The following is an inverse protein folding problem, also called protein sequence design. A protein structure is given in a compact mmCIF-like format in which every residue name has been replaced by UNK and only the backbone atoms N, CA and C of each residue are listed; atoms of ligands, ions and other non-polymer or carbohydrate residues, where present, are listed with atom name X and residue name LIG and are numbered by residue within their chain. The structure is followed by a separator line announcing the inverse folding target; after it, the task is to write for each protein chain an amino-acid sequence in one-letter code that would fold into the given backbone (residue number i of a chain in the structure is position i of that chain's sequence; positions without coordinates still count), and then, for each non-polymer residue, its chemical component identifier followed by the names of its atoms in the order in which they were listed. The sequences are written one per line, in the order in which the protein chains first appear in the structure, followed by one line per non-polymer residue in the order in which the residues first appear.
data_IF_732676306749
#
_entry.id   IF_732676306749
#
_cell.length_a   1.000
_cell.length_b   1.000
_cell.length_c   1.000
_cell.angle_alpha   90.00
_cell.angle_beta   90.00
_cell.angle_gamma   90.00
#
_symmetry.space_group_name_H-M   'P 1'
#
loop_
_entity.id
_entity.type
_entity.pdbx_description
1 polymer ?
2 non-polymer ?
3 water ?
#
# COMPACT_ATOMS: atom_id res chain seq x y z
N UNK A 30 -26.25 22.76 0.84
CA UNK A 30 -26.03 23.77 -0.22
C UNK A 30 -26.31 23.08 -1.57
N UNK A 31 -25.30 22.92 -2.44
CA UNK A 31 -25.52 22.33 -3.75
C UNK A 31 -24.29 21.53 -4.18
N UNK A 32 -23.82 20.63 -3.31
CA UNK A 32 -22.62 19.85 -3.57
C UNK A 32 -22.73 19.00 -4.82
N UNK A 33 -23.83 18.27 -5.00
CA UNK A 33 -23.91 17.42 -6.17
C UNK A 33 -23.82 18.23 -7.49
N UNK A 34 -24.47 19.41 -7.59
CA UNK A 34 -24.36 20.22 -8.79
C UNK A 34 -22.93 20.75 -8.96
N UNK A 35 -22.27 21.07 -7.84
CA UNK A 35 -20.86 21.46 -7.86
C UNK A 35 -20.01 20.36 -8.49
N UNK A 36 -20.28 19.10 -8.10
CA UNK A 36 -19.47 17.97 -8.56
C UNK A 36 -19.66 17.76 -10.06
N UNK A 37 -20.92 17.77 -10.48
CA UNK A 37 -21.31 17.45 -11.84
C UNK A 37 -20.70 18.50 -12.80
N UNK A 38 -20.70 19.76 -12.36
CA UNK A 38 -20.07 20.89 -13.04
C UNK A 38 -18.56 20.74 -13.15
N UNK A 39 -17.92 20.26 -12.07
CA UNK A 39 -16.47 20.04 -12.08
C UNK A 39 -16.14 18.84 -12.96
N UNK A 40 -17.09 17.89 -13.14
CA UNK A 40 -16.85 16.68 -13.92
C UNK A 40 -15.98 15.65 -13.20
N UNK A 41 -15.99 15.71 -11.86
CA UNK A 41 -15.12 14.88 -11.06
C UNK A 41 -15.54 14.92 -9.60
N UNK A 42 -15.47 13.73 -8.97
CA UNK A 42 -15.59 13.55 -7.53
C UNK A 42 -14.17 13.52 -7.01
N UNK A 43 -13.79 14.50 -6.20
CA UNK A 43 -12.48 14.46 -5.59
C UNK A 43 -12.57 13.79 -4.21
N UNK A 44 -11.65 12.85 -3.96
CA UNK A 44 -11.73 11.97 -2.81
C UNK A 44 -10.39 12.00 -2.09
N UNK A 45 -10.41 12.54 -0.88
CA UNK A 45 -9.21 12.56 -0.05
C UNK A 45 -8.97 11.22 0.63
N UNK A 46 -7.69 10.80 0.66
CA UNK A 46 -7.36 9.57 1.35
C UNK A 46 -5.88 9.62 1.68
N UNK A 47 -5.46 8.88 2.72
CA UNK A 47 -4.07 8.94 3.13
C UNK A 47 -3.24 7.89 2.42
N UNK A 48 -3.85 6.77 1.97
CA UNK A 48 -3.07 5.71 1.33
C UNK A 48 -2.09 4.98 2.26
N UNK A 49 -2.23 5.11 3.59
CA UNK A 49 -1.32 4.44 4.50
C UNK A 49 -2.05 3.49 5.43
N UNK A 50 -3.31 3.14 5.11
CA UNK A 50 -4.07 2.28 6.00
C UNK A 50 -4.67 1.09 5.26
N UNK A 51 -3.87 0.03 5.09
CA UNK A 51 -4.36 -1.23 4.57
C UNK A 51 -5.31 -1.82 5.61
N UNK A 52 -6.41 -2.50 5.26
CA UNK A 52 -6.82 -2.75 3.88
C UNK A 52 -7.73 -1.74 3.17
N UNK A 53 -7.89 -0.57 3.78
CA UNK A 53 -8.87 0.41 3.32
C UNK A 53 -8.32 1.23 2.16
N UNK A 54 -7.05 1.63 2.28
CA UNK A 54 -6.46 2.62 1.38
C UNK A 54 -4.96 2.51 1.46
N UNK A 55 -4.32 2.14 0.34
CA UNK A 55 -2.90 1.91 0.30
C UNK A 55 -2.33 2.25 -1.08
N UNK A 56 -1.15 2.86 -1.11
CA UNK A 56 -0.45 3.08 -2.38
C UNK A 56 0.16 1.78 -2.90
N UNK A 57 -0.05 1.51 -4.19
CA UNK A 57 0.60 0.41 -4.88
C UNK A 57 1.28 1.02 -6.11
N UNK A 58 2.37 1.74 -5.86
CA UNK A 58 3.01 2.54 -6.90
C UNK A 58 2.20 3.80 -7.18
N UNK A 59 1.86 4.03 -8.46
CA UNK A 59 1.16 5.25 -8.87
C UNK A 59 -0.33 5.20 -8.56
N UNK A 60 -0.85 4.02 -8.11
CA UNK A 60 -2.27 3.85 -7.85
C UNK A 60 -2.49 3.74 -6.35
N UNK A 61 -3.68 4.19 -5.92
CA UNK A 61 -4.22 3.81 -4.63
C UNK A 61 -5.14 2.62 -4.82
N UNK A 62 -5.08 1.66 -3.87
CA UNK A 62 -5.96 0.48 -3.90
C UNK A 62 -6.52 0.23 -2.49
N UNK A 63 -7.61 -0.53 -2.43
CA UNK A 63 -8.16 -0.98 -1.17
C UNK A 63 -9.68 -0.85 -1.15
N UNK A 64 -10.30 -1.25 -0.03
CA UNK A 64 -11.77 -1.32 0.04
C UNK A 64 -12.40 0.06 -0.15
N UNK A 65 -11.74 1.12 0.39
CA UNK A 65 -12.34 2.43 0.37
C UNK A 65 -12.14 3.08 -0.98
N UNK A 66 -11.12 2.65 -1.71
CA UNK A 66 -10.89 3.15 -3.05
C UNK A 66 -11.93 2.55 -3.99
N UNK A 67 -12.24 1.26 -3.84
CA UNK A 67 -13.31 0.65 -4.61
C UNK A 67 -14.68 1.28 -4.27
N UNK A 68 -14.95 1.58 -3.00
CA UNK A 68 -16.15 2.34 -2.63
C UNK A 68 -16.18 3.69 -3.36
N UNK A 69 -15.09 4.47 -3.30
CA UNK A 69 -15.02 5.75 -3.95
C UNK A 69 -15.38 5.62 -5.44
N UNK A 70 -14.76 4.66 -6.12
CA UNK A 70 -15.00 4.47 -7.54
C UNK A 70 -16.45 4.13 -7.83
N UNK A 71 -17.11 3.38 -6.93
CA UNK A 71 -18.48 2.96 -7.17
C UNK A 71 -19.42 4.14 -6.90
N UNK A 72 -19.12 4.97 -5.88
CA UNK A 72 -19.91 6.17 -5.66
C UNK A 72 -19.84 7.11 -6.87
N UNK A 73 -18.62 7.28 -7.43
CA UNK A 73 -18.42 8.19 -8.55
C UNK A 73 -19.30 7.70 -9.69
N UNK A 74 -19.23 6.40 -9.99
CA UNK A 74 -20.06 5.78 -11.02
C UNK A 74 -21.52 6.11 -10.79
N UNK A 75 -22.00 5.95 -9.56
CA UNK A 75 -23.37 6.24 -9.20
C UNK A 75 -23.71 7.72 -9.39
N UNK A 76 -22.76 8.63 -9.16
CA UNK A 76 -23.00 10.06 -9.29
C UNK A 76 -22.86 10.50 -10.75
N UNK A 77 -22.21 9.63 -11.55
CA UNK A 77 -22.10 9.77 -12.99
C UNK A 77 -20.89 10.60 -13.41
N UNK A 78 -19.86 10.61 -12.57
CA UNK A 78 -18.64 11.39 -12.82
C UNK A 78 -17.44 10.47 -12.67
N UNK A 79 -16.26 10.81 -13.21
CA UNK A 79 -15.04 10.10 -12.83
C UNK A 79 -14.52 10.55 -11.47
N UNK A 80 -13.63 9.74 -10.90
CA UNK A 80 -13.11 9.91 -9.55
C UNK A 80 -11.68 10.41 -9.70
N UNK A 81 -11.30 11.31 -8.79
CA UNK A 81 -9.91 11.72 -8.63
C UNK A 81 -9.48 11.54 -7.15
N UNK A 82 -8.41 10.77 -6.93
CA UNK A 82 -7.92 10.50 -5.58
C UNK A 82 -6.93 11.60 -5.20
N UNK A 83 -7.25 12.36 -4.16
CA UNK A 83 -6.42 13.45 -3.68
C UNK A 83 -5.68 13.00 -2.41
N UNK A 84 -4.33 12.88 -2.45
CA UNK A 84 -3.55 12.45 -1.28
C UNK A 84 -3.62 13.47 -0.14
N UNK A 85 -3.89 12.98 1.07
CA UNK A 85 -3.76 13.77 2.30
C UNK A 85 -3.01 12.92 3.32
N UNK A 86 -3.00 13.37 4.57
CA UNK A 86 -2.30 12.70 5.66
C UNK A 86 -3.18 12.83 6.89
N UNK A 87 -3.04 11.94 7.90
CA UNK A 87 -3.90 11.98 9.07
C UNK A 87 -3.78 13.35 9.76
N UNK A 88 -2.56 13.91 9.98
CA UNK A 88 -2.45 15.25 10.59
C UNK A 88 -2.96 16.44 9.78
N UNK A 89 -3.11 16.30 8.46
CA UNK A 89 -3.61 17.39 7.62
C UNK A 89 -5.01 17.15 7.04
N UNK A 90 -5.64 15.99 7.34
CA UNK A 90 -6.94 15.62 6.77
C UNK A 90 -7.96 16.74 6.92
N UNK A 91 -8.19 17.20 8.13
CA UNK A 91 -9.26 18.13 8.39
C UNK A 91 -8.91 19.52 7.84
N UNK A 92 -7.65 19.92 7.90
CA UNK A 92 -7.26 21.18 7.31
C UNK A 92 -7.46 21.14 5.79
N UNK A 93 -6.98 20.06 5.12
CA UNK A 93 -7.16 19.88 3.68
C UNK A 93 -8.66 19.89 3.31
N UNK A 94 -9.52 19.30 4.14
CA UNK A 94 -10.95 19.24 3.86
C UNK A 94 -11.56 20.62 3.95
N UNK A 95 -11.20 21.35 5.02
CA UNK A 95 -11.64 22.72 5.19
C UNK A 95 -11.13 23.63 4.08
N UNK A 96 -9.93 23.34 3.59
CA UNK A 96 -9.33 24.08 2.48
C UNK A 96 -9.95 23.77 1.13
N UNK A 97 -10.90 22.82 1.04
CA UNK A 97 -11.60 22.56 -0.21
C UNK A 97 -10.82 21.68 -1.18
N UNK A 98 -9.88 20.86 -0.69
CA UNK A 98 -9.01 20.10 -1.56
C UNK A 98 -9.73 18.86 -2.13
N UNK A 99 -10.83 18.46 -1.50
CA UNK A 99 -11.59 17.32 -1.97
C UNK A 99 -13.02 17.39 -1.46
N UNK A 100 -13.90 16.64 -2.13
CA UNK A 100 -15.31 16.63 -1.80
C UNK A 100 -15.59 15.80 -0.55
N UNK A 101 -15.05 14.57 -0.54
CA UNK A 101 -15.28 13.60 0.53
C UNK A 101 -13.93 13.06 0.95
N UNK A 102 -13.86 12.38 2.09
CA UNK A 102 -12.65 11.66 2.50
C UNK A 102 -13.01 10.29 3.05
N UNK A 103 -12.18 9.30 2.71
CA UNK A 103 -12.27 7.96 3.26
C UNK A 103 -10.87 7.33 3.30
N UNK A 104 -10.83 6.07 3.70
CA UNK A 104 -9.61 5.30 3.85
C UNK A 104 -9.40 4.94 5.31
N UNK A 105 -10.38 4.23 5.87
CA UNK A 105 -10.36 3.86 7.27
C UNK A 105 -10.58 5.06 8.21
N UNK A 106 -11.45 5.98 7.82
CA UNK A 106 -11.75 7.16 8.61
C UNK A 106 -12.86 6.79 9.59
N UNK A 107 -12.55 6.97 10.86
CA UNK A 107 -13.52 6.69 11.91
C UNK A 107 -14.31 7.96 12.18
N UNK A 108 -15.57 7.76 12.59
CA UNK A 108 -16.38 8.85 13.13
C UNK A 108 -15.78 9.27 14.46
N UNK A 109 -15.49 10.56 14.58
CA UNK A 109 -15.05 11.13 15.84
C UNK A 109 -15.70 12.51 16.06
N UNK A 110 -15.81 12.94 17.35
CA UNK A 110 -16.49 14.20 17.65
C UNK A 110 -15.85 15.42 16.98
N UNK A 111 -14.52 15.45 16.98
CA UNK A 111 -13.73 16.45 16.28
C UNK A 111 -14.11 16.57 14.79
N UNK A 112 -14.24 15.43 14.10
CA UNK A 112 -14.47 15.44 12.67
C UNK A 112 -15.91 15.83 12.47
N UNK A 113 -16.78 15.47 13.43
CA UNK A 113 -18.19 15.79 13.31
C UNK A 113 -18.42 17.28 13.49
N UNK A 114 -17.48 18.00 14.13
CA UNK A 114 -17.59 19.45 14.26
C UNK A 114 -17.46 20.14 12.89
N UNK A 115 -16.64 19.56 12.01
CA UNK A 115 -16.31 20.22 10.78
C UNK A 115 -17.13 19.70 9.60
N UNK A 116 -17.56 18.44 9.57
CA UNK A 116 -18.30 17.97 8.40
C UNK A 116 -19.42 17.06 8.87
N UNK A 117 -20.09 16.40 7.92
CA UNK A 117 -21.01 15.33 8.23
C UNK A 117 -20.32 14.01 7.90
N UNK A 118 -20.90 12.90 8.35
CA UNK A 118 -20.44 11.56 7.98
C UNK A 118 -21.62 10.88 7.35
N UNK A 119 -21.32 10.00 6.39
CA UNK A 119 -22.24 8.98 5.91
C UNK A 119 -22.67 8.13 7.10
N UNK A 120 -23.69 7.30 6.88
CA UNK A 120 -23.89 6.17 7.77
C UNK A 120 -22.59 5.39 7.88
N UNK A 121 -22.46 4.65 8.98
CA UNK A 121 -21.32 3.75 9.16
C UNK A 121 -21.47 2.55 8.20
N UNK A 122 -20.36 2.16 7.57
CA UNK A 122 -20.35 0.96 6.78
C UNK A 122 -19.53 -0.16 7.45
N UNK A 123 -18.88 0.12 8.59
CA UNK A 123 -18.16 -0.93 9.28
C UNK A 123 -18.07 -0.60 10.77
N UNK A 124 -18.56 -1.51 11.62
CA UNK A 124 -18.35 -1.43 13.06
C UNK A 124 -17.28 -2.47 13.37
N UNK A 125 -16.31 -2.06 14.17
CA UNK A 125 -15.14 -2.86 14.44
C UNK A 125 -14.60 -2.58 15.84
N UNK A 126 -14.04 -3.61 16.45
CA UNK A 126 -13.45 -3.50 17.76
C UNK A 126 -12.20 -2.64 17.81
N UNK A 127 -11.90 -2.21 19.05
CA UNK A 127 -10.61 -1.73 19.46
C UNK A 127 -9.97 -2.82 20.33
N UNK A 128 -8.79 -3.29 19.91
CA UNK A 128 -8.21 -4.45 20.53
C UNK A 128 -6.71 -4.46 20.30
N UNK A 129 -5.94 -5.19 21.11
CA UNK A 129 -4.49 -5.17 20.96
C UNK A 129 -3.96 -5.99 19.78
N UNK A 130 -2.75 -5.62 19.37
CA UNK A 130 -1.88 -6.49 18.59
C UNK A 130 -0.52 -6.43 19.27
N UNK A 131 0.09 -7.61 19.43
CA UNK A 131 1.38 -7.70 20.11
C UNK A 131 2.21 -8.84 19.52
N UNK A 132 3.49 -8.97 19.93
CA UNK A 132 4.23 -10.19 19.62
C UNK A 132 3.48 -11.40 20.15
N UNK A 133 3.45 -12.50 19.38
CA UNK A 133 2.68 -13.67 19.76
C UNK A 133 3.05 -14.16 21.16
N UNK A 134 4.33 -14.12 21.52
CA UNK A 134 4.72 -14.65 22.81
C UNK A 134 4.17 -13.79 23.97
N UNK A 135 3.62 -12.59 23.67
CA UNK A 135 3.07 -11.70 24.66
C UNK A 135 1.53 -11.68 24.65
N UNK A 136 0.90 -12.58 23.88
CA UNK A 136 -0.56 -12.67 23.82
C UNK A 136 -1.20 -12.68 25.21
N UNK A 137 -0.68 -13.54 26.08
CA UNK A 137 -1.29 -13.82 27.37
C UNK A 137 -1.18 -12.61 28.26
N UNK A 138 -0.12 -11.83 28.04
CA UNK A 138 0.24 -10.72 28.88
C UNK A 138 -0.62 -9.48 28.66
N UNK A 139 -1.26 -9.35 27.49
CA UNK A 139 -2.00 -8.13 27.18
C UNK A 139 -3.43 -8.49 26.76
N UNK A 140 -4.03 -9.43 27.48
CA UNK A 140 -5.42 -9.84 27.28
C UNK A 140 -6.36 -8.73 27.73
N UNK A 141 -5.99 -7.99 28.80
CA UNK A 141 -6.91 -7.09 29.49
C UNK A 141 -6.36 -5.68 29.52
N UNK A 142 -7.27 -4.72 29.74
CA UNK A 142 -6.91 -3.33 29.94
C UNK A 142 -6.12 -3.14 31.22
N UNK A 143 -6.46 -3.89 32.28
CA UNK A 143 -5.69 -3.88 33.52
C UNK A 143 -4.21 -4.18 33.27
N UNK A 144 -3.92 -5.24 32.46
CA UNK A 144 -2.57 -5.68 32.08
C UNK A 144 -1.83 -4.61 31.28
N UNK A 145 -2.56 -3.90 30.41
CA UNK A 145 -1.94 -2.92 29.52
C UNK A 145 -1.73 -1.57 30.21
N UNK A 146 -2.68 -1.15 31.05
CA UNK A 146 -2.62 0.19 31.64
C UNK A 146 -1.69 0.15 32.87
N UNK A 147 -0.39 0.34 32.61
CA UNK A 147 0.63 0.22 33.63
C UNK A 147 1.93 0.89 33.17
N UNK A 148 2.67 1.56 34.08
CA UNK A 148 4.02 1.99 33.72
C UNK A 148 4.89 0.75 33.43
N UNK A 149 5.84 0.95 32.52
CA UNK A 149 6.69 -0.12 32.03
C UNK A 149 6.06 -0.86 30.86
N UNK A 150 4.96 -0.31 30.31
CA UNK A 150 4.33 -0.83 29.10
C UNK A 150 4.45 0.22 28.00
N UNK A 151 4.97 -0.21 26.85
CA UNK A 151 5.36 0.67 25.77
C UNK A 151 4.29 0.58 24.68
N UNK A 152 3.27 1.46 24.75
CA UNK A 152 2.12 1.42 23.85
C UNK A 152 2.44 2.41 22.74
N UNK A 153 2.29 2.00 21.48
CA UNK A 153 2.55 2.88 20.37
C UNK A 153 1.24 3.14 19.61
N UNK A 154 1.11 4.33 19.01
CA UNK A 154 -0.08 4.76 18.26
C UNK A 154 0.32 5.69 17.13
N UNK A 155 -0.63 5.80 16.18
CA UNK A 155 -0.69 6.73 15.07
C UNK A 155 -1.12 8.12 15.58
N UNK A 156 -0.58 9.26 15.08
CA UNK A 156 -0.98 10.54 15.66
C UNK A 156 -2.33 11.07 15.19
N UNK A 157 -3.20 11.31 16.17
CA UNK A 157 -4.29 12.26 16.03
C UNK A 157 -5.61 11.65 15.59
N UNK A 158 -5.87 10.39 15.97
CA UNK A 158 -7.13 9.75 15.65
C UNK A 158 -7.74 9.04 16.85
N UNK A 159 -8.53 8.00 16.55
CA UNK A 159 -9.30 7.29 17.55
C UNK A 159 -8.38 6.43 18.46
N UNK A 160 -7.25 5.97 17.91
CA UNK A 160 -6.31 5.11 18.64
C UNK A 160 -5.58 5.92 19.70
N UNK A 161 -5.01 7.05 19.29
CA UNK A 161 -4.37 7.94 20.26
C UNK A 161 -5.35 8.31 21.38
N UNK A 162 -6.58 8.61 21.01
CA UNK A 162 -7.57 9.07 21.97
C UNK A 162 -7.96 7.92 22.91
N UNK A 163 -8.03 6.69 22.39
CA UNK A 163 -8.34 5.54 23.22
C UNK A 163 -7.21 5.29 24.24
N UNK A 164 -5.97 5.32 23.75
CA UNK A 164 -4.79 5.06 24.57
C UNK A 164 -4.71 6.03 25.76
N UNK A 165 -4.91 7.32 25.49
CA UNK A 165 -4.72 8.36 26.51
C UNK A 165 -5.80 8.23 27.57
N UNK A 166 -6.98 7.85 27.11
CA UNK A 166 -8.17 7.80 27.95
C UNK A 166 -8.17 6.49 28.75
N UNK A 167 -7.84 5.36 28.11
CA UNK A 167 -8.08 4.05 28.70
C UNK A 167 -6.81 3.37 29.19
N UNK A 168 -5.67 3.88 28.78
CA UNK A 168 -4.44 3.29 29.28
C UNK A 168 -3.55 4.43 29.74
N UNK A 169 -4.06 5.33 30.62
CA UNK A 169 -3.35 6.57 30.95
C UNK A 169 -1.98 6.28 31.59
N UNK A 170 -1.86 5.18 32.30
CA UNK A 170 -0.62 4.85 33.02
C UNK A 170 0.43 4.14 32.17
N UNK A 171 0.06 3.69 30.98
CA UNK A 171 1.02 3.05 30.12
C UNK A 171 1.91 4.13 29.54
N UNK A 172 3.09 3.77 29.05
CA UNK A 172 3.93 4.73 28.34
C UNK A 172 3.53 4.73 26.88
N UNK A 173 3.15 5.92 26.40
CA UNK A 173 2.65 6.12 25.05
C UNK A 173 3.77 6.70 24.22
N UNK A 174 3.81 6.32 22.92
CA UNK A 174 4.76 6.78 21.92
C UNK A 174 4.04 7.01 20.59
N UNK A 175 4.26 8.20 19.99
CA UNK A 175 3.55 8.63 18.79
C UNK A 175 4.50 8.54 17.59
N UNK A 176 4.06 7.86 16.53
CA UNK A 176 4.92 7.52 15.41
C UNK A 176 4.21 7.90 14.11
N UNK A 177 4.73 8.91 13.37
CA UNK A 177 4.04 9.46 12.20
C UNK A 177 3.67 8.47 11.10
N UNK A 178 4.49 7.44 10.92
CA UNK A 178 4.39 6.55 9.76
C UNK A 178 3.57 5.30 10.08
N UNK A 179 2.33 5.25 9.57
CA UNK A 179 1.49 4.10 9.86
C UNK A 179 1.85 2.93 8.93
N UNK A 180 2.56 3.24 7.84
CA UNK A 180 2.96 2.19 6.92
C UNK A 180 4.12 1.35 7.51
N UNK A 181 4.69 1.73 8.68
CA UNK A 181 5.80 0.95 9.26
C UNK A 181 5.84 0.85 10.79
N UNK A 182 4.99 1.59 11.53
CA UNK A 182 4.83 1.60 13.00
C UNK A 182 4.74 0.21 13.69
N UNK A 183 4.35 -0.84 12.93
CA UNK A 183 4.33 -2.24 13.37
C UNK A 183 5.76 -2.82 13.48
N UNK A 184 6.70 -2.19 12.78
CA UNK A 184 8.12 -2.54 12.84
C UNK A 184 8.52 -2.52 14.33
N UNK A 185 8.09 -1.52 15.09
CA UNK A 185 8.55 -1.33 16.46
C UNK A 185 8.04 -2.42 17.41
N UNK A 186 6.82 -2.93 17.16
CA UNK A 186 6.33 -4.07 17.92
C UNK A 186 7.16 -5.31 17.56
N UNK A 187 7.45 -5.51 16.26
CA UNK A 187 8.19 -6.68 15.79
C UNK A 187 9.56 -6.71 16.45
N UNK A 188 10.28 -5.57 16.42
CA UNK A 188 11.66 -5.52 16.88
C UNK A 188 11.74 -5.43 18.39
N UNK A 189 10.68 -5.01 19.07
CA UNK A 189 10.69 -4.96 20.52
C UNK A 189 11.06 -3.60 21.06
N UNK A 190 10.91 -2.55 20.24
CA UNK A 190 11.01 -1.17 20.69
C UNK A 190 9.70 -0.70 21.34
N UNK A 191 8.59 -1.40 21.07
CA UNK A 191 7.33 -1.15 21.74
C UNK A 191 6.71 -2.50 22.04
N UNK A 192 5.76 -2.58 22.93
CA UNK A 192 5.17 -3.82 23.41
C UNK A 192 3.87 -4.18 22.70
N UNK A 193 3.11 -3.16 22.29
CA UNK A 193 1.81 -3.44 21.68
C UNK A 193 1.21 -2.16 21.10
N UNK A 194 0.06 -2.39 20.47
CA UNK A 194 -0.79 -1.36 19.94
C UNK A 194 -2.22 -1.74 20.26
N UNK A 195 -3.08 -0.75 20.45
CA UNK A 195 -4.51 -1.00 20.44
C UNK A 195 -5.06 -0.26 19.22
N UNK A 196 -5.72 -1.01 18.32
CA UNK A 196 -6.18 -0.44 17.08
C UNK A 196 -7.43 -1.18 16.64
N UNK A 197 -7.86 -0.86 15.41
CA UNK A 197 -9.02 -1.50 14.87
C UNK A 197 -8.77 -3.00 14.74
N UNK A 198 -9.79 -3.81 15.10
CA UNK A 198 -9.72 -5.26 14.98
C UNK A 198 -9.25 -5.65 13.58
N UNK A 199 -9.78 -4.96 12.54
CA UNK A 199 -9.46 -5.33 11.18
C UNK A 199 -7.99 -5.12 10.86
N UNK A 200 -7.39 -4.06 11.43
CA UNK A 200 -5.96 -3.83 11.23
C UNK A 200 -5.15 -4.90 11.98
N UNK A 201 -5.61 -5.33 13.15
CA UNK A 201 -4.91 -6.41 13.88
C UNK A 201 -4.92 -7.73 13.08
N UNK A 202 -6.03 -8.00 12.38
CA UNK A 202 -6.14 -9.27 11.65
C UNK A 202 -5.19 -9.23 10.46
N UNK A 203 -5.15 -8.08 9.81
CA UNK A 203 -4.34 -7.97 8.62
C UNK A 203 -2.86 -8.01 9.01
N UNK A 204 -2.50 -7.23 10.00
CA UNK A 204 -1.08 -7.11 10.36
C UNK A 204 -0.55 -8.45 10.91
N UNK A 205 -1.39 -9.23 11.58
CA UNK A 205 -1.02 -10.56 12.03
C UNK A 205 -0.63 -11.46 10.86
N UNK A 206 -1.25 -11.27 9.69
CA UNK A 206 -0.95 -12.09 8.54
C UNK A 206 0.22 -11.52 7.74
N UNK A 207 0.43 -10.21 7.81
CA UNK A 207 1.53 -9.58 7.10
C UNK A 207 2.84 -9.65 7.88
N UNK A 208 2.74 -9.69 9.20
CA UNK A 208 3.88 -9.68 10.09
C UNK A 208 3.73 -10.86 11.04
N UNK A 209 4.21 -12.06 10.64
CA UNK A 209 3.95 -13.29 11.37
C UNK A 209 4.42 -13.36 12.81
N UNK A 210 5.27 -12.42 13.22
CA UNK A 210 5.73 -12.37 14.60
C UNK A 210 4.62 -11.76 15.50
N UNK A 211 3.57 -11.17 14.90
CA UNK A 211 2.53 -10.48 15.63
C UNK A 211 1.25 -11.34 15.66
N UNK A 212 0.45 -11.12 16.71
CA UNK A 212 -0.82 -11.80 16.95
C UNK A 212 -1.87 -10.77 17.37
N UNK A 213 -3.05 -10.81 16.73
CA UNK A 213 -4.25 -10.10 17.17
C UNK A 213 -4.68 -10.73 18.50
N UNK A 214 -4.99 -9.91 19.51
CA UNK A 214 -5.48 -10.33 20.82
C UNK A 214 -7.02 -10.22 20.84
N UNK A 215 -7.71 -11.37 20.87
CA UNK A 215 -9.17 -11.50 20.90
C UNK A 215 -9.91 -10.48 20.05
N UNK A 216 -9.71 -10.47 18.73
CA UNK A 216 -10.34 -9.42 17.94
C UNK A 216 -11.87 -9.50 17.90
N UNK A 217 -12.46 -10.70 18.06
CA UNK A 217 -13.91 -10.82 17.92
C UNK A 217 -14.61 -10.25 19.16
N UNK A 218 -13.87 -10.15 20.28
CA UNK A 218 -14.41 -9.72 21.55
C UNK A 218 -13.51 -8.61 22.10
N UNK A 219 -13.69 -7.38 21.55
CA UNK A 219 -12.79 -6.25 21.76
C UNK A 219 -13.18 -5.48 23.01
N UNK A 220 -12.40 -4.44 23.33
CA UNK A 220 -12.60 -3.60 24.50
C UNK A 220 -13.74 -2.60 24.29
N UNK A 221 -14.02 -2.21 23.04
CA UNK A 221 -14.96 -1.16 22.65
C UNK A 221 -15.03 -1.18 21.12
N UNK A 222 -15.88 -0.34 20.54
CA UNK A 222 -16.09 -0.37 19.12
C UNK A 222 -15.98 1.04 18.56
N UNK A 223 -15.65 1.11 17.28
CA UNK A 223 -15.63 2.34 16.52
C UNK A 223 -16.27 2.10 15.16
N UNK A 224 -16.66 3.23 14.53
CA UNK A 224 -17.38 3.19 13.26
C UNK A 224 -16.60 3.89 12.13
N UNK A 225 -16.51 3.23 10.98
CA UNK A 225 -15.89 3.76 9.79
C UNK A 225 -17.00 4.36 8.94
N UNK A 226 -16.73 5.54 8.37
CA UNK A 226 -17.71 6.19 7.50
C UNK A 226 -16.96 7.12 6.55
N UNK A 227 -17.72 7.75 5.67
CA UNK A 227 -17.16 8.66 4.68
C UNK A 227 -17.36 10.05 5.24
N UNK A 228 -16.29 10.83 5.30
CA UNK A 228 -16.39 12.24 5.65
C UNK A 228 -17.00 13.06 4.48
N UNK A 229 -18.06 13.84 4.78
CA UNK A 229 -18.85 14.55 3.77
C UNK A 229 -18.94 16.04 4.11
N UNK A 230 -19.26 16.91 3.10
CA UNK A 230 -19.52 18.32 3.36
C UNK A 230 -20.81 18.43 4.17
N UNK A 231 -21.05 19.62 4.67
CA UNK A 231 -22.29 19.92 5.37
C UNK A 231 -23.40 20.18 4.35
N UNK A 232 -23.90 19.13 3.70
CA UNK A 232 -24.89 19.24 2.67
C UNK A 232 -25.79 18.03 2.87
N UNK A 233 -26.99 18.26 3.42
CA UNK A 233 -27.88 17.18 3.86
C UNK A 233 -28.37 16.38 2.66
N UNK A 234 -28.65 17.08 1.55
CA UNK A 234 -29.18 16.39 0.37
C UNK A 234 -28.11 15.48 -0.26
N UNK A 235 -26.87 15.95 -0.30
CA UNK A 235 -25.76 15.13 -0.76
C UNK A 235 -25.59 13.93 0.16
N UNK A 236 -25.66 14.14 1.46
CA UNK A 236 -25.52 13.05 2.41
C UNK A 236 -26.62 12.01 2.15
N UNK A 237 -27.84 12.45 1.76
CA UNK A 237 -28.94 11.52 1.55
C UNK A 237 -28.66 10.61 0.35
N UNK A 238 -28.03 11.21 -0.66
CA UNK A 238 -27.65 10.52 -1.88
C UNK A 238 -26.60 9.48 -1.52
N UNK A 239 -25.57 9.89 -0.77
CA UNK A 239 -24.49 8.97 -0.39
C UNK A 239 -25.04 7.82 0.47
N UNK A 240 -25.88 8.14 1.46
CA UNK A 240 -26.38 7.12 2.38
C UNK A 240 -27.28 6.12 1.62
N UNK A 241 -28.09 6.55 0.66
CA UNK A 241 -28.93 5.62 -0.09
C UNK A 241 -28.05 4.60 -0.84
N UNK A 242 -27.02 5.11 -1.51
CA UNK A 242 -26.05 4.29 -2.20
C UNK A 242 -25.33 3.36 -1.22
N UNK A 243 -24.89 3.92 -0.10
CA UNK A 243 -24.06 3.15 0.83
C UNK A 243 -24.90 2.09 1.53
N UNK A 244 -26.15 2.41 1.89
CA UNK A 244 -26.99 1.46 2.59
C UNK A 244 -27.32 0.27 1.69
N UNK A 245 -27.47 0.49 0.37
CA UNK A 245 -27.68 -0.58 -0.59
C UNK A 245 -26.44 -1.50 -0.64
N UNK A 246 -25.25 -0.88 -0.66
CA UNK A 246 -23.99 -1.60 -0.65
C UNK A 246 -23.83 -2.50 0.58
N UNK A 247 -24.22 -1.98 1.76
CA UNK A 247 -24.16 -2.76 3.00
C UNK A 247 -25.17 -3.91 2.94
N UNK A 248 -26.43 -3.60 2.58
CA UNK A 248 -27.52 -4.55 2.79
C UNK A 248 -27.50 -5.66 1.74
N UNK A 249 -26.88 -5.40 0.60
CA UNK A 249 -26.70 -6.36 -0.46
C UNK A 249 -25.57 -7.35 -0.15
N UNK A 250 -24.78 -7.12 0.91
CA UNK A 250 -23.63 -7.92 1.31
C UNK A 250 -22.31 -7.48 0.67
N UNK A 251 -22.34 -6.53 -0.27
CA UNK A 251 -21.20 -6.14 -1.07
C UNK A 251 -20.06 -5.54 -0.23
N UNK A 252 -20.40 -4.77 0.82
CA UNK A 252 -19.33 -4.25 1.69
C UNK A 252 -18.61 -5.40 2.40
N UNK A 253 -19.37 -6.32 2.99
CA UNK A 253 -18.80 -7.50 3.63
C UNK A 253 -17.92 -8.30 2.66
N UNK A 254 -18.40 -8.54 1.44
CA UNK A 254 -17.64 -9.35 0.49
C UNK A 254 -16.32 -8.65 0.18
N UNK A 255 -16.39 -7.33 0.00
CA UNK A 255 -15.22 -6.49 -0.22
C UNK A 255 -14.23 -6.58 0.94
N UNK A 256 -14.73 -6.53 2.19
CA UNK A 256 -13.87 -6.63 3.37
C UNK A 256 -13.03 -7.91 3.29
N UNK A 257 -13.66 -9.06 3.04
CA UNK A 257 -12.95 -10.32 3.00
C UNK A 257 -11.93 -10.33 1.88
N UNK A 258 -12.32 -9.84 0.69
CA UNK A 258 -11.45 -9.76 -0.46
C UNK A 258 -10.18 -8.98 -0.10
N UNK A 259 -10.35 -7.78 0.47
CA UNK A 259 -9.21 -6.91 0.70
C UNK A 259 -8.35 -7.45 1.84
N UNK A 260 -8.95 -8.13 2.83
CA UNK A 260 -8.17 -8.77 3.89
C UNK A 260 -7.28 -9.88 3.32
N UNK A 261 -7.70 -10.49 2.22
CA UNK A 261 -6.93 -11.58 1.63
C UNK A 261 -6.14 -11.13 0.40
N UNK A 262 -5.96 -9.81 0.24
CA UNK A 262 -5.24 -9.23 -0.89
C UNK A 262 -3.74 -9.39 -0.66
N UNK A 263 -2.93 -9.59 -1.73
CA UNK A 263 -1.48 -9.76 -1.56
C UNK A 263 -0.71 -8.45 -1.38
N UNK A 264 -0.89 -7.84 -0.19
CA UNK A 264 -0.25 -6.60 0.22
C UNK A 264 1.28 -6.73 0.20
N UNK A 265 1.79 -7.96 0.39
CA UNK A 265 3.21 -8.19 0.51
C UNK A 265 3.97 -8.11 -0.81
N UNK A 266 3.24 -7.91 -1.92
CA UNK A 266 3.88 -7.75 -3.22
C UNK A 266 4.52 -6.38 -3.46
N UNK A 267 4.25 -5.37 -2.64
CA UNK A 267 4.79 -4.04 -2.88
C UNK A 267 6.33 -4.01 -2.99
N UNK A 268 7.15 -4.63 -2.11
CA UNK A 268 8.60 -4.64 -2.34
C UNK A 268 9.02 -5.18 -3.70
N UNK A 269 8.29 -6.19 -4.21
CA UNK A 269 8.61 -6.79 -5.49
C UNK A 269 8.35 -5.76 -6.60
N UNK A 270 7.16 -5.13 -6.51
CA UNK A 270 6.83 -4.08 -7.44
C UNK A 270 7.88 -2.98 -7.44
N UNK A 271 8.21 -2.49 -6.24
CA UNK A 271 9.18 -1.42 -6.19
C UNK A 271 10.53 -1.86 -6.77
N UNK A 272 11.01 -3.08 -6.49
CA UNK A 272 12.29 -3.51 -7.03
C UNK A 272 12.26 -3.51 -8.56
N UNK A 273 11.20 -4.08 -9.14
CA UNK A 273 11.02 -4.14 -10.59
C UNK A 273 11.06 -2.73 -11.18
N UNK A 274 10.38 -1.82 -10.48
CA UNK A 274 10.19 -0.46 -10.95
C UNK A 274 11.53 0.25 -10.92
N UNK A 275 12.24 0.13 -9.78
CA UNK A 275 13.48 0.84 -9.57
C UNK A 275 14.55 0.30 -10.53
N UNK A 276 14.57 -1.03 -10.73
CA UNK A 276 15.56 -1.63 -11.61
C UNK A 276 15.35 -1.11 -13.03
N UNK A 277 14.08 -1.08 -13.47
CA UNK A 277 13.72 -0.59 -14.78
C UNK A 277 14.01 0.90 -15.01
N UNK A 278 13.74 1.76 -14.02
CA UNK A 278 14.03 3.17 -14.17
C UNK A 278 15.51 3.42 -14.41
N UNK A 279 16.39 2.60 -13.81
CA UNK A 279 17.83 2.68 -13.93
C UNK A 279 18.29 2.45 -15.38
N UNK A 280 17.46 1.80 -16.20
CA UNK A 280 17.74 1.69 -17.63
C UNK A 280 17.98 3.07 -18.26
N UNK A 281 17.42 4.16 -17.70
CA UNK A 281 17.63 5.50 -18.28
C UNK A 281 19.08 5.92 -18.16
N UNK A 282 19.67 5.59 -17.01
CA UNK A 282 21.07 5.80 -16.67
C UNK A 282 21.98 4.98 -17.57
N UNK A 283 21.60 3.70 -17.72
CA UNK A 283 22.30 2.73 -18.56
C UNK A 283 22.40 3.29 -19.97
N UNK A 284 21.29 3.80 -20.47
CA UNK A 284 21.23 4.29 -21.83
C UNK A 284 22.10 5.53 -22.03
N UNK A 285 22.07 6.50 -21.09
CA UNK A 285 22.92 7.67 -21.19
C UNK A 285 24.41 7.31 -21.14
N UNK A 286 24.79 6.41 -20.24
CA UNK A 286 26.17 5.94 -20.19
C UNK A 286 26.58 5.32 -21.53
N UNK A 287 25.70 4.45 -22.08
CA UNK A 287 26.10 3.75 -23.31
C UNK A 287 26.18 4.70 -24.48
N UNK A 288 25.29 5.69 -24.55
CA UNK A 288 25.25 6.63 -25.64
C UNK A 288 26.57 7.40 -25.71
N UNK A 289 27.08 7.76 -24.54
CA UNK A 289 28.31 8.52 -24.41
C UNK A 289 29.50 7.71 -24.92
N UNK A 290 29.48 6.37 -24.79
CA UNK A 290 30.66 5.60 -25.20
C UNK A 290 30.35 4.73 -26.42
N UNK A 291 29.24 4.99 -27.14
CA UNK A 291 28.89 4.19 -28.31
C UNK A 291 28.83 2.69 -28.03
N UNK A 292 28.23 2.32 -26.89
CA UNK A 292 28.08 0.92 -26.51
C UNK A 292 26.78 0.38 -27.07
N UNK A 293 26.83 -0.84 -27.66
CA UNK A 293 25.62 -1.52 -28.12
C UNK A 293 24.64 -1.73 -26.98
N UNK A 294 23.36 -1.64 -27.29
CA UNK A 294 22.33 -1.88 -26.28
C UNK A 294 22.34 -3.34 -25.85
N UNK A 295 22.35 -4.28 -26.81
CA UNK A 295 22.25 -5.69 -26.51
C UNK A 295 23.62 -6.33 -26.45
N UNK A 296 23.87 -7.12 -25.39
CA UNK A 296 25.07 -7.92 -25.19
C UNK A 296 24.64 -9.26 -24.62
N UNK A 297 24.38 -10.25 -25.49
CA UNK A 297 23.74 -11.47 -25.03
C UNK A 297 24.65 -12.24 -24.06
N UNK A 298 25.96 -12.04 -24.18
CA UNK A 298 26.92 -12.70 -23.32
C UNK A 298 26.83 -12.23 -21.87
N UNK A 299 26.81 -10.91 -21.66
CA UNK A 299 26.69 -10.39 -20.31
C UNK A 299 25.24 -10.55 -19.82
N UNK A 300 24.27 -10.72 -20.72
CA UNK A 300 22.90 -10.98 -20.27
C UNK A 300 22.86 -12.36 -19.66
N UNK A 301 23.53 -13.31 -20.31
CA UNK A 301 23.51 -14.69 -19.86
C UNK A 301 24.16 -14.79 -18.48
N UNK A 302 25.20 -13.99 -18.27
CA UNK A 302 25.89 -13.98 -16.99
C UNK A 302 25.00 -13.42 -15.88
N UNK A 303 24.28 -12.35 -16.18
CA UNK A 303 23.39 -11.74 -15.19
C UNK A 303 22.35 -12.77 -14.77
N UNK A 304 21.78 -13.48 -15.75
CA UNK A 304 20.77 -14.50 -15.51
C UNK A 304 21.34 -15.65 -14.68
N UNK A 305 22.51 -16.16 -15.09
CA UNK A 305 23.21 -17.17 -14.31
C UNK A 305 23.32 -16.80 -12.84
N UNK A 306 23.84 -15.61 -12.60
CA UNK A 306 24.10 -15.13 -11.24
C UNK A 306 22.79 -15.07 -10.46
N UNK A 307 21.71 -14.63 -11.12
CA UNK A 307 20.41 -14.53 -10.46
C UNK A 307 19.91 -15.93 -10.11
N UNK A 308 20.11 -16.90 -11.00
CA UNK A 308 19.70 -18.29 -10.77
C UNK A 308 20.38 -18.86 -9.53
N UNK A 309 21.68 -18.62 -9.46
CA UNK A 309 22.47 -19.13 -8.36
C UNK A 309 22.03 -18.45 -7.05
N UNK A 310 21.89 -17.12 -7.05
CA UNK A 310 21.45 -16.41 -5.84
C UNK A 310 20.04 -16.86 -5.42
N UNK A 311 19.13 -17.03 -6.39
CA UNK A 311 17.78 -17.50 -6.13
C UNK A 311 17.69 -18.93 -5.61
N UNK A 312 18.60 -19.81 -6.05
CA UNK A 312 18.54 -21.19 -5.63
C UNK A 312 18.75 -21.24 -4.13
N UNK A 313 19.64 -20.39 -3.60
CA UNK A 313 19.87 -20.28 -2.15
C UNK A 313 18.62 -19.92 -1.37
N UNK A 314 17.63 -19.24 -2.03
CA UNK A 314 16.34 -18.93 -1.41
C UNK A 314 15.28 -19.99 -1.71
N UNK A 315 15.66 -21.04 -2.41
CA UNK A 315 14.75 -22.12 -2.72
C UNK A 315 13.91 -21.82 -3.96
N UNK A 316 14.32 -20.81 -4.74
CA UNK A 316 13.53 -20.49 -5.93
C UNK A 316 13.97 -21.42 -7.08
N UNK A 317 13.03 -21.92 -7.91
CA UNK A 317 13.38 -22.71 -9.07
C UNK A 317 14.06 -21.90 -10.18
N UNK A 318 14.97 -22.56 -10.88
CA UNK A 318 15.78 -21.97 -11.94
C UNK A 318 14.92 -21.45 -13.09
N UNK A 319 13.89 -22.18 -13.49
CA UNK A 319 13.14 -21.80 -14.69
C UNK A 319 12.35 -20.52 -14.41
N UNK A 320 11.79 -20.38 -13.21
CA UNK A 320 11.04 -19.18 -12.87
C UNK A 320 12.00 -17.99 -12.82
N UNK A 321 13.17 -18.18 -12.22
CA UNK A 321 14.15 -17.09 -12.19
C UNK A 321 14.55 -16.61 -13.60
N UNK A 322 14.84 -17.55 -14.51
CA UNK A 322 15.19 -17.22 -15.87
C UNK A 322 14.06 -16.46 -16.55
N UNK A 323 12.82 -16.90 -16.41
CA UNK A 323 11.69 -16.16 -17.00
C UNK A 323 11.66 -14.73 -16.50
N UNK A 324 11.74 -14.56 -15.17
CA UNK A 324 11.68 -13.23 -14.57
C UNK A 324 12.80 -12.34 -15.06
N UNK A 325 14.04 -12.87 -15.06
CA UNK A 325 15.19 -12.03 -15.34
C UNK A 325 15.34 -11.77 -16.84
N UNK A 326 14.98 -12.74 -17.68
CA UNK A 326 14.96 -12.47 -19.11
C UNK A 326 13.98 -11.34 -19.40
N UNK A 327 12.85 -11.29 -18.67
CA UNK A 327 11.87 -10.21 -18.86
C UNK A 327 12.44 -8.86 -18.38
N UNK A 328 13.18 -8.85 -17.27
CA UNK A 328 13.68 -7.58 -16.73
C UNK A 328 14.77 -7.03 -17.67
N UNK A 329 15.53 -7.93 -18.30
CA UNK A 329 16.56 -7.54 -19.26
C UNK A 329 15.95 -7.03 -20.56
N UNK A 330 14.97 -7.74 -21.11
CA UNK A 330 14.22 -7.25 -22.25
C UNK A 330 13.58 -5.88 -22.04
N UNK A 331 12.97 -5.66 -20.88
CA UNK A 331 12.34 -4.40 -20.59
C UNK A 331 13.40 -3.29 -20.52
N UNK A 332 14.56 -3.59 -19.93
CA UNK A 332 15.65 -2.62 -19.90
C UNK A 332 16.07 -2.24 -21.31
N UNK A 333 16.21 -3.22 -22.21
CA UNK A 333 16.67 -2.94 -23.56
C UNK A 333 15.64 -2.07 -24.30
N UNK A 334 14.38 -2.32 -23.98
CA UNK A 334 13.28 -1.60 -24.57
C UNK A 334 13.38 -0.13 -24.21
N UNK A 335 13.58 0.19 -22.93
CA UNK A 335 13.85 1.55 -22.47
C UNK A 335 15.01 2.13 -23.28
N UNK A 336 16.13 1.41 -23.35
CA UNK A 336 17.34 1.92 -23.96
C UNK A 336 17.10 2.24 -25.43
N UNK A 337 16.43 1.35 -26.15
CA UNK A 337 16.14 1.54 -27.55
C UNK A 337 15.27 2.78 -27.80
N UNK A 338 14.23 2.99 -26.95
CA UNK A 338 13.28 4.07 -27.14
C UNK A 338 14.01 5.38 -26.89
N UNK A 339 14.93 5.38 -25.92
CA UNK A 339 15.68 6.57 -25.59
C UNK A 339 16.69 6.85 -26.71
N UNK A 340 17.35 5.81 -27.24
CA UNK A 340 18.30 6.02 -28.33
C UNK A 340 17.57 6.57 -29.56
N UNK A 341 16.39 6.04 -29.84
CA UNK A 341 15.58 6.46 -30.98
C UNK A 341 15.21 7.95 -30.88
N UNK A 342 15.00 8.46 -29.67
CA UNK A 342 14.69 9.86 -29.47
C UNK A 342 15.94 10.68 -29.70
N UNK A 343 17.03 10.24 -29.05
CA UNK A 343 18.29 10.94 -29.07
C UNK A 343 18.81 10.95 -30.50
N UNK A 344 18.43 9.94 -31.29
CA UNK A 344 18.91 9.81 -32.66
C UNK A 344 18.33 10.94 -33.51
N UNK A 345 17.00 11.06 -33.45
CA UNK A 345 16.24 12.03 -34.22
C UNK A 345 16.53 13.46 -33.76
N UNK A 346 16.71 13.67 -32.46
CA UNK A 346 17.08 14.96 -31.89
C UNK A 346 18.56 15.28 -32.10
N UNK A 347 19.34 14.31 -32.60
CA UNK A 347 20.78 14.44 -32.73
C UNK A 347 21.44 14.86 -31.41
N UNK A 348 21.07 14.24 -30.28
CA UNK A 348 21.64 14.56 -28.98
C UNK A 348 23.14 14.27 -28.96
N UNK A 349 23.92 15.15 -28.32
CA UNK A 349 25.33 14.92 -28.09
C UNK A 349 25.53 14.09 -26.84
N UNK A 350 26.67 14.28 -26.18
CA UNK A 350 27.01 13.59 -24.94
C UNK A 350 26.17 14.09 -23.76
N UNK A 351 26.01 13.26 -22.73
CA UNK A 351 25.23 13.62 -21.55
C UNK A 351 26.23 13.95 -20.45
N UNK A 352 26.11 15.14 -19.81
CA UNK A 352 26.99 15.49 -18.70
C UNK A 352 26.69 14.57 -17.51
N UNK A 353 25.43 14.21 -17.37
CA UNK A 353 25.00 13.24 -16.37
C UNK A 353 25.01 11.83 -16.95
N UNK A 354 26.16 11.15 -16.83
CA UNK A 354 26.29 9.73 -17.19
C UNK A 354 27.06 9.02 -16.08
N UNK A 355 26.39 8.26 -15.18
CA UNK A 355 27.10 7.48 -14.17
C UNK A 355 27.91 6.37 -14.80
N UNK A 356 28.90 5.90 -14.03
CA UNK A 356 29.79 4.84 -14.46
C UNK A 356 28.97 3.55 -14.50
N UNK A 357 29.04 2.85 -15.63
CA UNK A 357 28.29 1.63 -15.83
C UNK A 357 28.79 0.55 -14.90
N UNK A 358 30.11 0.31 -14.91
CA UNK A 358 30.68 -0.78 -14.13
C UNK A 358 30.81 -0.37 -12.66
N UNK A 359 31.01 0.91 -12.37
CA UNK A 359 31.36 1.28 -11.01
C UNK A 359 30.14 1.77 -10.22
N UNK A 360 29.13 2.33 -10.87
CA UNK A 360 28.01 2.86 -10.11
C UNK A 360 26.71 2.13 -10.49
N UNK A 361 26.46 1.94 -11.79
CA UNK A 361 25.16 1.40 -12.19
C UNK A 361 25.07 -0.09 -11.90
N UNK A 362 26.12 -0.85 -12.22
CA UNK A 362 26.04 -2.30 -12.13
C UNK A 362 25.85 -2.75 -10.69
N UNK A 363 26.58 -2.19 -9.69
CA UNK A 363 26.29 -2.48 -8.28
C UNK A 363 24.85 -2.20 -7.85
N UNK A 364 24.25 -1.14 -8.40
CA UNK A 364 22.88 -0.82 -8.08
C UNK A 364 21.93 -1.88 -8.67
N UNK A 365 22.16 -2.29 -9.93
CA UNK A 365 21.35 -3.31 -10.58
C UNK A 365 21.39 -4.60 -9.81
N UNK A 366 22.59 -4.97 -9.33
CA UNK A 366 22.75 -6.18 -8.57
C UNK A 366 22.07 -6.09 -7.21
N UNK A 367 22.18 -4.94 -6.54
CA UNK A 367 21.43 -4.76 -5.31
C UNK A 367 19.94 -4.97 -5.54
N UNK A 368 19.42 -4.38 -6.64
CA UNK A 368 17.98 -4.48 -6.93
C UNK A 368 17.60 -5.91 -7.32
N UNK A 369 18.46 -6.64 -8.05
CA UNK A 369 18.29 -8.07 -8.28
C UNK A 369 18.11 -8.85 -6.99
N UNK A 370 18.95 -8.56 -5.97
CA UNK A 370 18.80 -9.22 -4.68
C UNK A 370 17.43 -8.93 -4.06
N UNK A 371 16.97 -7.69 -4.13
CA UNK A 371 15.68 -7.38 -3.52
C UNK A 371 14.54 -8.06 -4.27
N UNK A 372 14.66 -8.08 -5.59
CA UNK A 372 13.66 -8.70 -6.45
C UNK A 372 13.57 -10.19 -6.11
N UNK A 373 14.72 -10.90 -6.01
CA UNK A 373 14.72 -12.30 -5.65
C UNK A 373 14.11 -12.52 -4.26
N UNK A 374 14.53 -11.71 -3.30
CA UNK A 374 14.04 -11.87 -1.94
C UNK A 374 12.51 -11.70 -1.88
N UNK A 375 12.00 -10.74 -2.66
CA UNK A 375 10.56 -10.51 -2.73
C UNK A 375 9.82 -11.68 -3.39
N UNK A 376 10.40 -12.22 -4.46
CA UNK A 376 9.87 -13.38 -5.14
C UNK A 376 9.75 -14.53 -4.12
N UNK A 377 10.81 -14.78 -3.33
CA UNK A 377 10.74 -15.87 -2.35
C UNK A 377 9.66 -15.62 -1.30
N UNK A 378 9.57 -14.39 -0.78
CA UNK A 378 8.60 -14.05 0.25
C UNK A 378 7.18 -14.22 -0.29
N UNK A 379 6.95 -14.05 -1.61
CA UNK A 379 5.61 -14.02 -2.18
C UNK A 379 5.34 -15.21 -3.12
N UNK A 380 6.08 -16.28 -2.91
CA UNK A 380 6.09 -17.40 -3.85
C UNK A 380 4.71 -18.06 -3.93
N UNK A 381 4.01 -18.15 -2.82
CA UNK A 381 2.67 -18.73 -2.74
C UNK A 381 1.72 -18.03 -3.70
N UNK A 382 1.50 -16.73 -3.50
CA UNK A 382 0.55 -16.05 -4.38
C UNK A 382 1.07 -16.03 -5.82
N UNK A 383 2.38 -15.91 -6.04
CA UNK A 383 2.86 -15.71 -7.41
C UNK A 383 2.77 -16.98 -8.27
N UNK A 384 2.65 -18.14 -7.62
CA UNK A 384 2.52 -19.41 -8.33
C UNK A 384 1.11 -19.97 -8.13
N UNK A 385 0.14 -19.07 -7.95
CA UNK A 385 -1.28 -19.43 -7.97
C UNK A 385 -1.93 -18.76 -9.18
N UNK A 386 -2.23 -19.55 -10.22
CA UNK A 386 -2.70 -18.99 -11.47
C UNK A 386 -4.04 -18.27 -11.35
N UNK A 387 -4.77 -18.60 -10.28
CA UNK A 387 -6.10 -18.08 -10.04
C UNK A 387 -6.07 -16.68 -9.43
N UNK A 388 -4.88 -16.17 -9.05
CA UNK A 388 -4.74 -14.92 -8.31
C UNK A 388 -4.16 -13.81 -9.16
N UNK A 389 -4.02 -14.01 -10.48
CA UNK A 389 -3.39 -13.06 -11.37
C UNK A 389 -4.08 -11.69 -11.38
N UNK A 390 -5.38 -11.62 -11.16
CA UNK A 390 -6.05 -10.31 -11.18
C UNK A 390 -5.63 -9.46 -9.97
N UNK A 391 -5.48 -10.08 -8.79
CA UNK A 391 -4.97 -9.39 -7.60
C UNK A 391 -3.50 -9.01 -7.75
N UNK A 392 -2.68 -9.89 -8.33
CA UNK A 392 -1.27 -9.59 -8.59
C UNK A 392 -1.20 -8.40 -9.52
N UNK A 393 -2.07 -8.35 -10.55
CA UNK A 393 -2.12 -7.21 -11.43
C UNK A 393 -2.41 -5.94 -10.67
N UNK A 394 -3.44 -5.99 -9.80
CA UNK A 394 -3.84 -4.82 -9.03
C UNK A 394 -2.65 -4.30 -8.22
N UNK A 395 -1.91 -5.23 -7.62
CA UNK A 395 -0.84 -4.88 -6.70
C UNK A 395 0.37 -4.29 -7.43
N UNK A 396 0.64 -4.75 -8.65
CA UNK A 396 1.94 -4.52 -9.28
C UNK A 396 1.88 -3.57 -10.49
N UNK A 397 0.70 -3.35 -11.05
CA UNK A 397 0.63 -2.77 -12.40
C UNK A 397 1.20 -1.37 -12.51
N UNK A 398 1.12 -0.57 -11.46
CA UNK A 398 1.27 0.87 -11.61
C UNK A 398 2.71 1.25 -11.35
N UNK A 399 3.60 0.88 -12.28
CA UNK A 399 4.99 1.27 -12.17
C UNK A 399 5.11 2.73 -12.55
N UNK A 400 5.97 3.46 -11.83
CA UNK A 400 6.49 4.75 -12.26
C UNK A 400 7.11 4.64 -13.66
N UNK A 401 7.82 3.53 -13.93
CA UNK A 401 8.42 3.27 -15.23
C UNK A 401 7.39 3.18 -16.38
N UNK A 402 6.09 2.97 -16.08
CA UNK A 402 5.09 2.91 -17.15
C UNK A 402 4.92 4.26 -17.87
N UNK A 403 5.12 5.36 -17.15
CA UNK A 403 5.17 6.70 -17.73
C UNK A 403 6.30 6.83 -18.73
N UNK A 404 7.43 6.22 -18.41
CA UNK A 404 8.60 6.25 -19.27
C UNK A 404 8.45 5.36 -20.49
N UNK A 405 7.97 4.11 -20.34
CA UNK A 405 7.89 3.19 -21.45
C UNK A 405 6.78 2.16 -21.16
N UNK A 406 5.53 2.36 -21.66
CA UNK A 406 4.46 1.38 -21.46
C UNK A 406 4.84 -0.02 -21.87
N UNK A 407 5.55 -0.12 -22.99
CA UNK A 407 5.88 -1.43 -23.49
C UNK A 407 6.89 -2.09 -22.55
N UNK A 408 7.91 -1.36 -22.08
CA UNK A 408 8.89 -1.96 -21.18
C UNK A 408 8.22 -2.36 -19.87
N UNK A 409 7.29 -1.56 -19.34
CA UNK A 409 6.70 -1.91 -18.06
C UNK A 409 5.90 -3.19 -18.25
N UNK A 410 5.16 -3.29 -19.35
CA UNK A 410 4.39 -4.49 -19.64
C UNK A 410 5.28 -5.74 -19.72
N UNK A 411 6.44 -5.63 -20.38
CA UNK A 411 7.36 -6.73 -20.53
C UNK A 411 7.92 -7.18 -19.18
N UNK A 412 8.32 -6.20 -18.35
CA UNK A 412 8.89 -6.46 -17.04
C UNK A 412 7.89 -7.21 -16.18
N UNK A 413 6.58 -6.95 -16.34
CA UNK A 413 5.56 -7.49 -15.44
C UNK A 413 4.96 -8.78 -15.96
N UNK A 414 5.13 -9.05 -17.26
CA UNK A 414 4.58 -10.23 -17.89
C UNK A 414 4.82 -11.56 -17.18
N UNK A 415 5.99 -11.86 -16.53
CA UNK A 415 6.10 -13.09 -15.73
C UNK A 415 5.06 -13.18 -14.62
N UNK A 416 4.53 -12.04 -14.16
CA UNK A 416 3.65 -12.02 -12.99
C UNK A 416 2.18 -11.88 -13.42
N UNK A 417 1.89 -11.03 -14.42
CA UNK A 417 0.56 -10.94 -14.98
C UNK A 417 0.59 -10.32 -16.37
N UNK A 418 -0.51 -10.49 -17.13
CA UNK A 418 -0.66 -9.87 -18.45
C UNK A 418 -1.84 -8.88 -18.42
N UNK A 419 -1.91 -8.03 -19.44
CA UNK A 419 -2.80 -6.89 -19.43
C UNK A 419 -4.24 -7.37 -19.29
N UNK A 420 -4.59 -8.52 -19.87
CA UNK A 420 -5.95 -9.05 -19.76
C UNK A 420 -6.28 -9.58 -18.36
N UNK A 421 -5.28 -9.66 -17.48
CA UNK A 421 -5.54 -9.94 -16.06
C UNK A 421 -6.03 -8.69 -15.29
N UNK A 422 -5.75 -7.47 -15.82
CA UNK A 422 -6.44 -6.21 -15.49
C UNK A 422 -5.47 -5.32 -14.68
X LIG B 1 -4.06 3.20 10.39
X LIG B 1 -4.43 2.67 11.64
X LIG B 1 -5.77 3.16 12.06
X LIG B 1 -5.72 4.64 12.08
X LIG B 1 -5.29 5.18 10.75
X LIG B 1 -3.95 4.60 10.44
X LIG B 1 -6.94 5.26 12.68
X LIG B 1 -7.94 5.80 11.69
X LIG B 1 -9.06 6.76 12.59
X LIG B 1 -8.25 7.59 13.43
X LIG B 1 -9.79 7.48 11.60
X LIG B 1 -9.85 5.83 13.38
#
# INVERSE_FOLDING_TARGET
MQRFIRHSMRQIAVLGLLAGMMASVQAGADHRLDDITARGVLRVGTTGDYKPFSSRAGNDFVGLDIELAADLARTLGVPVQIVPTSWPTLMKDFGDGKFDIALGGVSITPERQKQGLFSVSYLRDGKTPITRCENSARFQTLAQIDQPGVRLVVNPGGTNERFARSQAPNAQLTVYPDNVTIFDQIVTGAADLMITDAIETRLQQRLRPQLCAVHPDTPFDFAEKAILLPRDVAFKAVVDKWLQQRIASGAVQRSVDRWLDFPWGLEPLRLAIDQRLLLAQAVARAKWNVQAPIEDLGREAQVIQAAVKEGAALGLPKVWIETVFRAQIEASKTVQRELFAQWSAQQAGKFDDAPDLAKTIRPELDRLTTQLLRSMASNQTVLNDEARKADVARAMRALEARALSPQAATQALAPFFLEHHHHHH
MES O1 C2 C3 N4 C5 C6 C7 C8 S O1S O2S O3S
#
